data_IF_896169559922
#
_entry.id   IF_896169559922
#
_cell.length_a   1.000
_cell.length_b   1.000
_cell.length_c   1.000
_cell.angle_alpha   90.00
_cell.angle_beta   90.00
_cell.angle_gamma   90.00
#
_symmetry.space_group_name_H-M   'P 1'
#
loop_
_entity.id
_entity.type
_entity.pdbx_description
1 polymer ?
#
# COMPACT_ATOMS: atom_id res chain seq x y z
N UNK A 1 -1.62 22.54 1.08
CA UNK A 1 -2.26 21.17 1.62
C UNK A 1 -1.56 21.56 2.94
N UNK A 2 -3.21 21.83 3.79
CA UNK A 2 -3.30 21.91 5.42
C UNK A 2 -2.43 21.14 5.95
N UNK A 3 -1.08 20.80 7.06
CA UNK A 3 -1.15 19.73 7.48
C UNK A 3 -1.65 19.10 8.08
N UNK A 4 -1.50 17.34 7.88
CA UNK A 4 -2.15 16.41 8.43
C UNK A 4 -2.12 16.69 10.04
N UNK A 5 -3.23 16.64 10.46
CA UNK A 5 -4.43 16.82 11.80
C UNK A 5 -3.02 15.79 12.70
N UNK A 6 -2.53 16.17 13.64
CA UNK A 6 -1.59 15.36 14.69
C UNK A 6 -2.55 14.92 15.54
N UNK A 7 -2.79 13.30 15.74
CA UNK A 7 -3.13 12.80 16.69
C UNK A 7 -2.44 12.20 17.55
N UNK A 8 -2.80 12.40 18.71
CA UNK A 8 -2.09 11.96 19.80
C UNK A 8 -1.72 10.32 20.26
N UNK A 9 -1.06 9.45 20.23
CA UNK A 9 -0.75 8.72 20.27
C UNK A 9 -2.00 7.29 21.37
N UNK A 10 -2.18 8.21 22.37
CA UNK A 10 -2.70 7.60 23.64
C UNK A 10 -4.15 7.83 23.02
N UNK A 11 -4.55 9.18 22.44
CA UNK A 11 -6.41 8.40 21.84
C UNK A 11 -6.15 7.50 20.67
N UNK A 12 -5.12 6.84 20.08
CA UNK A 12 -5.24 6.02 19.14
C UNK A 12 -5.06 4.52 19.86
N UNK A 13 -4.52 4.36 20.65
CA UNK A 13 -4.42 3.22 21.69
C UNK A 13 -5.49 3.04 22.21
N UNK A 14 -5.91 4.16 23.00
CA UNK A 14 -7.27 4.13 23.73
C UNK A 14 -8.36 2.86 22.41
N UNK A 15 -8.09 3.97 21.06
CA UNK A 15 -9.84 2.97 20.17
C UNK A 15 -9.20 1.87 20.00
N UNK A 16 -7.63 1.68 19.46
CA UNK A 16 -7.75 0.62 19.35
C UNK A 16 -7.52 -0.35 20.09
N UNK A 17 -7.54 -0.45 21.43
CA UNK A 17 -7.93 -0.97 22.61
C UNK A 17 -9.64 -1.60 22.68
N UNK A 18 -10.22 -1.01 22.13
CA UNK A 18 -12.04 -1.05 22.49
C UNK A 18 -12.43 -2.10 20.96
N UNK A 19 -11.32 -2.33 19.93
CA UNK A 19 -11.61 -3.06 18.87
C UNK A 19 -10.26 -3.98 18.78
N UNK A 20 -10.05 -4.68 19.83
CA UNK A 20 -8.83 -5.51 20.00
C UNK A 20 -8.83 -6.56 19.40
N UNK A 21 -9.91 -7.05 19.64
CA UNK A 21 -10.32 -8.41 19.05
C UNK A 21 -10.82 -8.51 17.51
N UNK A 22 -10.25 -7.20 17.06
CA UNK A 22 -10.01 -7.33 15.46
C UNK A 22 -8.49 -7.57 14.99
N UNK A 23 -7.62 -7.90 15.93
CA UNK A 23 -5.88 -7.64 15.92
C UNK A 23 -5.57 -8.08 16.77
N UNK A 24 -5.98 -9.02 17.30
CA UNK A 24 -5.30 -10.66 17.94
C UNK A 24 -4.08 -11.22 17.21
N UNK A 25 -4.93 -11.86 15.86
CA UNK A 25 -3.89 -12.39 14.57
C UNK A 25 -3.50 -11.58 13.45
N UNK A 26 -1.88 -11.23 13.17
CA UNK A 26 -1.73 -10.73 12.29
C UNK A 26 -1.88 -11.26 10.90
N UNK A 27 -2.06 -12.34 11.17
CA UNK A 27 -2.47 -13.15 9.55
C UNK A 27 -4.33 -12.57 9.25
N UNK A 28 -4.84 -12.77 10.26
CA UNK A 28 -6.40 -12.02 9.97
C UNK A 28 -6.57 -10.26 9.90
N UNK A 29 -5.93 -9.55 10.19
CA UNK A 29 -6.22 -8.62 10.05
C UNK A 29 -7.06 -7.64 9.05
N UNK A 30 -7.91 -6.63 9.21
CA UNK A 30 -9.16 -6.75 8.71
C UNK A 30 -8.66 -6.43 7.22
N UNK A 31 -9.08 -6.23 6.24
CA UNK A 31 -8.98 -5.88 4.76
C UNK A 31 -9.09 -4.17 4.58
N UNK A 32 -8.23 -3.11 3.85
CA UNK A 32 -8.33 -1.92 3.88
C UNK A 32 -9.12 -1.67 3.88
N UNK A 33 -10.40 -1.75 2.79
CA UNK A 33 -12.18 -1.89 3.05
C UNK A 33 -12.91 -2.10 4.20
N UNK A 34 -12.75 -2.90 4.86
CA UNK A 34 -13.04 -3.21 6.05
C UNK A 34 -13.67 -2.02 6.79
N UNK A 35 -15.28 -2.47 7.45
CA UNK A 35 -15.63 -0.93 8.17
C UNK A 35 -15.29 -0.58 9.34
N UNK A 36 -14.46 -1.36 10.05
CA UNK A 36 -13.67 -1.07 11.20
C UNK A 36 -12.89 0.14 11.20
N UNK A 37 -12.15 0.18 10.12
CA UNK A 37 -11.31 1.14 9.75
C UNK A 37 -12.23 2.67 9.61
N UNK A 38 -13.23 2.38 9.13
CA UNK A 38 -14.27 4.00 8.80
C UNK A 38 -15.10 4.08 10.33
N UNK A 39 -15.57 2.80 10.71
CA UNK A 39 -15.61 3.61 12.83
C UNK A 39 -14.58 3.95 13.22
N UNK A 40 -13.43 3.50 13.74
CA UNK A 40 -12.28 3.77 14.03
C UNK A 40 -11.98 5.15 14.24
N UNK A 41 -12.01 5.56 12.78
CA UNK A 41 -11.38 7.17 12.07
C UNK A 41 -12.73 8.12 12.62
N UNK A 42 -13.91 7.68 12.77
CA UNK A 42 -14.89 8.24 13.43
C UNK A 42 -14.67 8.33 14.85
N UNK A 43 -14.18 7.68 15.65
CA UNK A 43 -14.05 7.92 16.72
C UNK A 43 -12.82 8.49 16.71
N UNK A 44 -11.60 8.44 16.24
CA UNK A 44 -11.10 9.71 16.08
C UNK A 44 -11.35 10.87 15.64
N UNK A 45 -12.48 10.89 15.65
CA UNK A 45 -12.64 12.92 15.45
C UNK A 45 -12.84 13.24 13.66
N UNK A 46 -12.46 11.89 12.78
CA UNK A 46 -12.63 11.92 11.58
C UNK A 46 -10.68 12.73 11.20
N UNK A 47 -9.78 12.31 12.38
CA UNK A 47 -8.51 13.20 12.09
C UNK A 47 -7.52 12.43 11.27
N UNK A 48 -7.55 11.15 11.25
CA UNK A 48 -7.63 10.33 10.28
C UNK A 48 -8.37 9.55 9.40
N UNK A 49 -8.61 9.81 8.61
CA UNK A 49 -9.12 8.74 7.36
C UNK A 49 -8.90 7.47 7.55
N UNK A 50 -10.28 6.27 7.02
CA UNK A 50 -9.97 5.07 7.45
C UNK A 50 -8.93 4.42 6.89
N UNK A 51 -8.32 4.54 5.72
CA UNK A 51 -7.10 4.46 4.85
C UNK A 51 -5.94 4.19 6.01
N UNK A 52 -6.01 5.97 6.99
CA UNK A 52 -4.55 5.93 7.33
C UNK A 52 -4.85 5.01 9.07
N UNK A 53 -5.55 5.06 9.18
CA UNK A 53 -5.79 4.54 10.66
C UNK A 53 -5.58 2.83 10.01
N UNK A 54 -6.20 2.63 8.83
CA UNK A 54 -5.51 0.94 8.15
C UNK A 54 -3.85 0.92 8.41
N UNK A 55 -3.06 1.73 7.74
CA UNK A 55 -1.80 1.87 7.71
C UNK A 55 -1.00 2.09 8.50
N UNK A 56 -1.60 2.74 9.59
CA UNK A 56 -1.11 3.25 10.80
C UNK A 56 -1.09 1.99 11.97
N UNK A 57 -1.91 1.58 11.79
CA UNK A 57 -2.55 0.11 12.86
C UNK A 57 -1.68 -1.05 12.53
N UNK A 58 -2.07 -1.66 11.00
CA UNK A 58 -1.69 -2.87 10.46
C UNK A 58 -0.07 -2.80 10.27
N UNK A 59 0.56 -1.60 9.90
CA UNK A 59 2.31 -1.09 10.06
C UNK A 59 2.83 -0.91 11.54
N UNK A 60 1.99 -1.10 12.73
CA UNK A 60 2.21 -0.52 13.82
C UNK A 60 3.44 0.58 14.01
N UNK A 61 2.87 1.42 13.25
CA UNK A 61 3.38 3.07 12.86
C UNK A 61 3.22 3.48 14.05
N UNK A 62 4.69 4.26 14.83
CA UNK A 62 4.82 5.19 16.04
C UNK A 62 4.57 3.67 17.48
N UNK A 63 4.63 2.39 17.31
CA UNK A 63 4.31 1.72 18.07
C UNK A 63 2.92 1.19 18.32
N UNK A 64 1.60 1.61 18.04
CA UNK A 64 0.25 2.07 18.55
C UNK A 64 -0.36 1.02 18.80
N UNK A 65 0.18 -0.26 17.81
CA UNK A 65 -0.38 -1.23 18.72
C UNK A 65 0.37 -2.40 19.22
N UNK A 66 1.58 -2.38 19.40
CA UNK A 66 2.70 -2.99 20.33
C UNK A 66 1.64 -2.53 21.96
N UNK A 67 1.75 -0.89 22.11
CA UNK A 67 1.63 0.00 22.91
C UNK A 67 0.22 -0.57 23.57
N UNK A 68 -1.07 -0.77 22.97
CA UNK A 68 -2.42 -1.78 23.39
C UNK A 68 -2.20 -2.88 23.80
N UNK A 69 -1.61 -3.47 23.04
CA UNK A 69 -1.54 -5.25 22.85
C UNK A 69 -0.18 -5.17 24.70
N UNK A 70 0.40 -4.67 24.78
CA UNK A 70 0.76 -4.66 26.05
C UNK A 70 0.15 -4.07 27.35
N UNK A 71 -0.28 -3.25 27.22
CA UNK A 71 -1.15 -2.55 28.10
C UNK A 71 -2.72 -3.51 28.99
N UNK A 72 -2.85 -3.97 27.73
CA UNK A 72 -3.80 -4.91 27.73
C UNK A 72 -3.26 -6.70 27.79
N UNK A 73 -2.34 -6.65 28.64
CA UNK A 73 -1.33 -7.92 28.70
C UNK A 73 -1.19 -9.09 27.49
N UNK A 74 -2.29 -8.66 26.31
CA UNK A 74 -2.28 -9.59 25.17
C UNK A 74 -0.46 -9.69 24.32
N UNK A 75 0.27 -10.71 23.95
CA UNK A 75 0.88 -10.87 23.16
C UNK A 75 1.08 -10.45 22.26
N UNK A 76 2.09 -8.96 21.78
CA UNK A 76 2.29 -8.78 20.32
C UNK A 76 2.61 -9.78 19.08
N UNK A 77 1.31 -9.56 18.01
CA UNK A 77 1.87 -10.96 17.14
C UNK A 77 2.89 -9.99 16.43
N UNK A 78 3.72 -11.46 17.09
CA UNK A 78 5.26 -11.09 16.30
C UNK A 78 5.10 -11.04 14.65
N UNK A 79 6.20 -9.70 14.38
CA UNK A 79 6.83 -10.26 12.83
C UNK A 79 7.16 -11.27 12.38
N UNK A 80 6.89 -11.89 11.61
CA UNK A 80 7.32 -12.85 10.11
C UNK A 80 8.13 -11.89 9.65
N UNK A 81 9.30 -11.70 10.09
CA UNK A 81 10.24 -10.61 9.51
C UNK A 81 10.97 -11.36 8.76
N UNK A 82 10.27 -10.87 7.24
CA UNK A 82 10.69 -10.97 6.22
C UNK A 82 11.71 -10.12 5.66
N UNK A 83 13.40 -10.23 6.08
CA UNK A 83 14.25 -9.79 6.14
C UNK A 83 14.63 -9.31 4.76
N UNK A 84 14.31 -7.59 4.64
CA UNK A 84 14.42 -6.88 3.59
C UNK A 84 15.98 -6.89 3.47
N UNK A 85 16.34 -7.95 2.75
CA UNK A 85 17.42 -8.21 2.07
C UNK A 85 18.26 -6.99 0.83
N UNK A 86 17.57 -5.58 0.65
CA UNK A 86 18.38 -4.72 -0.05
C UNK A 86 18.89 -3.09 0.92
N UNK A 87 20.04 -3.86 1.45
CA UNK A 87 20.60 -2.44 1.48
C UNK A 87 21.71 -2.39 -0.09
N UNK A 88 21.06 -1.24 -0.95
CA UNK A 88 22.07 -0.59 -1.70
C UNK A 88 21.47 0.75 -2.06
N UNK A 89 22.82 1.47 -1.62
CA UNK A 89 22.95 2.73 -1.78
C UNK A 89 22.87 3.29 -3.48
N UNK A 90 21.66 4.04 -4.19
CA UNK A 90 21.94 5.16 -4.68
C UNK A 90 20.39 6.02 -4.11
N UNK A 91 21.72 7.69 -4.51
CA UNK A 91 20.60 9.12 -4.04
C UNK A 91 19.78 9.26 -5.21
N UNK A 92 18.70 9.86 -4.66
CA UNK A 92 17.61 10.62 -5.24
C UNK A 92 17.07 10.46 -6.49
N UNK A 93 15.81 9.83 -6.46
CA UNK A 93 14.90 9.83 -7.48
C UNK A 93 13.56 10.06 -6.61
N UNK A 94 12.82 10.86 -7.09
CA UNK A 94 11.92 11.62 -6.97
C UNK A 94 10.58 10.38 -6.87
N UNK A 95 9.92 10.14 -5.88
CA UNK A 95 9.19 9.10 -5.43
C UNK A 95 7.82 9.66 -6.26
N UNK A 96 7.47 8.89 -7.41
CA UNK A 96 6.56 8.75 -8.17
C UNK A 96 5.07 8.03 -7.65
N UNK A 97 3.90 8.63 -7.27
CA UNK A 97 3.24 7.80 -6.00
C UNK A 97 2.48 6.95 -7.28
N UNK A 98 3.11 5.96 -8.69
CA UNK A 98 2.15 5.20 -8.81
C UNK A 98 3.20 4.17 -8.78
N UNK A 99 3.48 3.77 -7.80
CA UNK A 99 4.50 2.34 -8.06
C UNK A 99 3.96 1.92 -6.94
N UNK A 100 2.81 1.01 -7.38
CA UNK A 100 1.79 0.32 -7.46
C UNK A 100 2.87 -1.19 -6.93
N UNK A 101 3.71 -1.98 -5.89
CA UNK A 101 4.32 -2.79 -6.05
C UNK A 101 3.04 -3.91 -5.99
N UNK A 102 2.97 -4.53 -7.26
CA UNK A 102 2.46 -5.62 -7.40
C UNK A 102 2.95 -6.83 -6.22
N UNK A 103 1.74 -6.85 -5.40
CA UNK A 103 2.20 -7.77 -4.43
C UNK A 103 1.54 -9.03 -5.19
N UNK A 104 2.34 -10.22 -5.45
CA UNK A 104 2.83 -11.43 -6.02
C UNK A 104 1.60 -12.25 -5.49
N UNK A 105 0.40 -12.50 -5.30
CA UNK A 105 -0.30 -13.30 -5.00
C UNK A 105 0.40 -14.69 -4.46
N UNK A 106 0.48 -14.90 -3.19
CA UNK A 106 1.06 -16.63 -2.97
C UNK A 106 0.64 -17.62 -3.86
N UNK A 107 -0.64 -17.37 -4.67
CA UNK A 107 -1.49 -18.35 -5.56
C UNK A 107 -0.73 -18.54 -6.87
N UNK A 108 0.48 -17.67 -6.90
CA UNK A 108 1.66 -17.93 -7.97
C UNK A 108 2.57 -18.89 -7.90
N UNK A 109 2.80 -19.46 -6.81
CA UNK A 109 4.37 -20.15 -6.68
C UNK A 109 4.40 -21.65 -7.37
N UNK A 110 2.75 -21.70 -7.79
CA UNK A 110 3.52 -23.07 -9.00
C UNK A 110 3.04 -22.37 -10.25
N UNK A 111 3.35 -21.18 -10.46
CA UNK A 111 3.64 -21.14 -12.16
C UNK A 111 4.87 -20.54 -12.54
N UNK A 112 4.36 -21.91 -14.22
CA UNK A 112 5.79 -21.67 -14.65
C UNK A 112 6.34 -20.49 -15.22
N UNK A 113 7.90 -19.69 -14.76
CA UNK A 113 8.41 -18.67 -14.93
C UNK A 113 8.60 -18.68 -16.19
N UNK A 114 7.84 -17.73 -17.05
CA UNK A 114 7.99 -17.25 -18.78
C UNK A 114 9.06 -15.93 -18.66
N UNK A 115 10.28 -16.04 -19.38
CA UNK A 115 11.31 -15.37 -19.82
C UNK A 115 10.73 -14.51 -20.79
N UNK A 116 10.54 -13.26 -21.59
CA UNK A 116 10.14 -12.61 -22.19
C UNK A 116 11.11 -12.04 -22.51
N UNK A 117 11.84 -12.24 -24.07
CA UNK A 117 12.98 -11.03 -24.42
C UNK A 117 12.85 -10.61 -25.34
N UNK A 118 12.98 -9.08 -25.50
CA UNK A 118 12.68 -8.05 -26.31
C UNK A 118 13.58 -7.31 -26.71
N UNK A 119 14.71 -7.07 -27.93
CA UNK A 119 14.99 -6.20 -28.47
C UNK A 119 15.11 -5.00 -28.04
N UNK A 120 15.81 -3.60 -27.89
CA UNK A 120 15.61 -2.62 -28.02
C UNK A 120 14.72 -2.07 -29.52
N UNK A 121 14.89 -2.56 -30.73
CA UNK A 121 14.48 -2.32 -31.46
C UNK A 121 12.67 -2.50 -31.46
N UNK A 122 12.44 -3.95 -30.78
CA UNK A 122 11.20 -4.73 -30.85
C UNK A 122 10.79 -3.54 -29.77
N UNK A 123 11.09 -3.49 -28.58
CA UNK A 123 10.55 -2.28 -27.24
C UNK A 123 10.19 -1.27 -27.86
N UNK A 124 10.97 -0.57 -28.75
CA UNK A 124 10.49 0.97 -29.27
C UNK A 124 9.37 0.90 -30.36
N UNK A 125 9.32 -0.31 -31.26
CA UNK A 125 8.23 -0.87 -32.18
C UNK A 125 6.64 -1.06 -31.02
N UNK A 126 7.15 -1.31 -29.73
CA UNK A 126 5.79 -1.49 -28.84
C UNK A 126 5.34 -0.31 -28.40
N UNK A 127 5.98 0.73 -28.05
CA UNK A 127 5.57 1.48 -27.60
C UNK A 127 4.84 2.56 -28.84
N UNK A 128 3.45 3.11 -27.98
CA UNK A 128 1.86 3.80 -28.86
C UNK A 128 2.91 5.35 -29.26
N UNK A 129 2.13 5.96 -30.16
CA UNK A 129 1.53 7.06 -30.69
C UNK A 129 1.75 8.51 -29.68
N UNK A 130 2.86 9.35 -29.69
CA UNK A 130 2.11 10.38 -28.78
C UNK A 130 0.61 10.69 -29.35
N UNK A 131 -0.30 11.20 -28.91
CA UNK A 131 -1.51 11.86 -28.80
C UNK A 131 -1.50 13.12 -28.18
N UNK A 132 -1.79 14.24 -28.80
CA UNK A 132 -2.04 15.46 -28.48
C UNK A 132 -3.64 16.06 -28.19
N UNK A 133 -4.27 16.06 -27.34
CA UNK A 133 -5.56 16.57 -27.22
C UNK A 133 -5.82 18.16 -27.21
N UNK A 134 -7.15 18.45 -27.42
CA UNK A 134 -7.49 19.68 -27.97
C UNK A 134 -7.24 21.06 -26.23
N UNK A 135 -7.22 20.05 -25.29
CA UNK A 135 -6.54 20.90 -23.90
C UNK A 135 -5.54 20.94 -23.76
N UNK A 136 -4.23 20.61 -24.78
CA UNK A 136 -2.96 20.97 -24.43
C UNK A 136 -2.37 19.84 -23.72
N UNK A 137 -2.60 18.53 -23.40
CA UNK A 137 -2.84 17.57 -22.73
C UNK A 137 -1.98 16.23 -23.68
N UNK A 138 -1.15 15.58 -23.21
CA UNK A 138 -0.39 15.23 -24.44
C UNK A 138 -0.36 13.46 -23.79
N UNK A 139 -0.87 12.43 -24.25
CA UNK A 139 -0.75 11.15 -23.65
C UNK A 139 -0.36 10.03 -25.48
N UNK A 140 0.66 9.35 -24.69
CA UNK A 140 0.85 8.09 -24.80
C UNK A 140 -0.03 7.05 -25.15
N UNK A 141 -0.49 7.05 -26.40
CA UNK A 141 -1.50 6.28 -27.08
C UNK A 141 -0.73 4.71 -27.37
N UNK A 142 -1.40 3.65 -27.10
CA UNK A 142 -1.09 2.26 -27.40
C UNK A 142 -1.94 2.39 -29.55
N UNK A 143 -0.41 1.76 -29.87
CA UNK A 143 -0.76 1.87 -31.67
C UNK A 143 -2.24 1.24 -32.05
N UNK A 144 -2.65 1.60 -32.63
CA UNK A 144 -4.49 0.97 -32.88
C UNK A 144 -3.82 -0.23 -33.86
N UNK A 145 -4.00 -1.33 -33.45
CA UNK A 145 -3.85 -2.34 -34.55
C UNK A 145 -4.53 -2.63 -35.45
N UNK A 146 -3.26 -2.72 -36.58
CA UNK A 146 -4.22 -2.88 -37.99
C UNK A 146 -5.15 -3.52 -38.15
N UNK A 147 -6.22 -3.44 -38.23
CA UNK A 147 -7.42 -4.72 -38.93
C UNK A 147 -6.39 -4.95 -40.19
N UNK A 148 -6.36 -5.86 -40.37
CA UNK A 148 -5.99 -6.69 -41.97
C UNK A 148 -7.34 -7.12 -42.20
N UNK A 149 -7.92 -6.66 -43.36
CA UNK A 149 -9.35 -7.23 -44.06
C UNK A 149 -9.09 -8.28 -44.87
#
# INVERSE_FOLDING_TARGET
MAPHAKVAVEDVVAVIKKHIDHFTERSNFPISSHIIWKTMSKELKNKWTPYNVYVNVSNNRRKVLAIACDELGIPFPEEVKNVSLHKSTFEDSVTDPFNEVFELHEESADLDEFKVRVTAAEWMSIQGDEKTYNDGRTHTTLRSGIRDR
#
